data_IF_799279556252
#
_entry.id   IF_799279556252
#
_cell.length_a   1.000
_cell.length_b   1.000
_cell.length_c   1.000
_cell.angle_alpha   90.00
_cell.angle_beta   90.00
_cell.angle_gamma   90.00
#
_symmetry.space_group_name_H-M   'P 1'
#
loop_
_entity.id
_entity.type
_entity.pdbx_description
1 polymer ?
#
# COMPACT_ATOMS: atom_id res chain seq x y z
N UNK A 1 12.18 -26.32 8.33
CA UNK A 1 11.18 -25.00 8.21
C UNK A 1 12.13 -23.18 8.62
N UNK A 2 11.91 -22.58 7.42
CA UNK A 2 12.47 -21.36 7.46
C UNK A 2 11.82 -20.63 8.59
N UNK A 3 12.68 -20.32 9.67
CA UNK A 3 11.88 -19.72 10.76
C UNK A 3 12.39 -17.92 10.52
N UNK A 4 11.68 -17.24 10.41
CA UNK A 4 11.59 -16.05 10.63
C UNK A 4 12.03 -15.18 11.87
N UNK A 5 12.89 -14.25 11.51
CA UNK A 5 13.23 -13.27 12.78
C UNK A 5 12.73 -12.97 13.53
N UNK A 6 13.15 -12.21 14.69
CA UNK A 6 11.97 -11.48 15.40
C UNK A 6 11.41 -10.57 14.73
N UNK A 7 12.31 -9.52 14.18
CA UNK A 7 12.25 -8.46 13.45
C UNK A 7 11.57 -8.68 11.88
N UNK A 8 11.49 -9.57 11.59
CA UNK A 8 10.38 -10.15 10.68
C UNK A 8 8.98 -10.52 11.19
N UNK A 9 9.19 -10.96 12.07
CA UNK A 9 7.54 -11.01 13.16
C UNK A 9 7.03 -9.57 13.07
N UNK A 10 7.96 -8.64 14.24
CA UNK A 10 7.37 -7.65 14.32
C UNK A 10 6.87 -6.71 13.29
N UNK A 11 7.78 -6.64 12.29
CA UNK A 11 7.45 -6.09 11.13
C UNK A 11 5.89 -6.42 10.32
N UNK A 12 6.12 -7.72 10.41
CA UNK A 12 4.74 -8.69 9.48
C UNK A 12 3.50 -7.71 10.82
N UNK A 13 3.91 -7.75 12.33
CA UNK A 13 2.51 -7.86 12.91
C UNK A 13 2.13 -6.21 12.92
N UNK A 14 3.59 -5.37 12.56
CA UNK A 14 2.72 -3.92 12.53
C UNK A 14 1.87 -3.63 11.08
N UNK A 15 2.46 -4.42 9.94
CA UNK A 15 2.10 -4.31 8.56
C UNK A 15 0.34 -4.78 9.24
N UNK A 16 0.03 -6.30 9.67
CA UNK A 16 -1.47 -6.23 10.15
C UNK A 16 -1.95 -4.59 10.97
N UNK A 17 -1.85 -4.61 12.08
CA UNK A 17 -2.41 -2.99 12.78
C UNK A 17 -2.74 -2.22 12.10
N UNK A 18 -1.27 -1.77 10.93
CA UNK A 18 -1.54 -0.56 10.06
C UNK A 18 -2.82 -0.93 9.08
N UNK A 19 -2.97 -2.04 8.42
CA UNK A 19 -4.58 -2.88 7.92
C UNK A 19 -5.30 -2.57 8.47
N UNK A 20 -5.42 -2.83 10.06
CA UNK A 20 -6.67 -3.34 11.05
C UNK A 20 -7.38 -1.95 11.17
N UNK A 21 -6.52 -0.82 11.33
CA UNK A 21 -7.03 0.41 11.59
C UNK A 21 -6.64 1.30 10.86
N UNK A 22 -6.87 0.80 9.15
CA UNK A 22 -6.90 1.81 8.36
C UNK A 22 -5.92 3.08 7.51
N UNK A 23 -4.90 2.62 8.64
CA UNK A 23 -3.39 3.46 8.15
C UNK A 23 -3.38 2.45 7.07
N UNK A 24 -4.02 2.61 5.29
CA UNK A 24 -4.43 2.18 4.21
C UNK A 24 -3.18 2.40 2.99
N UNK A 25 -2.73 4.02 3.55
CA UNK A 25 -1.72 4.35 3.20
C UNK A 25 -0.61 4.86 4.26
N UNK A 26 0.19 3.40 4.20
CA UNK A 26 1.69 3.76 4.97
C UNK A 26 2.45 4.57 4.24
N UNK A 27 3.25 4.91 5.54
CA UNK A 27 4.69 6.07 4.89
C UNK A 27 5.57 5.37 3.75
N UNK A 28 5.99 4.04 3.99
CA UNK A 28 6.51 3.37 3.12
C UNK A 28 5.61 2.82 1.58
N UNK A 29 4.50 3.00 1.82
CA UNK A 29 3.07 2.80 0.64
C UNK A 29 3.14 3.97 -0.11
N UNK A 30 3.24 5.41 0.53
CA UNK A 30 3.09 6.72 -0.15
C UNK A 30 4.54 7.03 -0.40
N UNK A 31 5.47 6.65 -0.36
CA UNK A 31 7.15 6.32 -0.62
C UNK A 31 7.29 6.25 -2.11
N UNK A 32 6.84 4.65 -2.04
CA UNK A 32 6.79 4.06 -3.29
C UNK A 32 5.91 4.27 -4.44
N UNK A 33 4.83 4.77 -4.72
CA UNK A 33 3.68 5.47 -5.24
C UNK A 33 4.17 6.68 -5.88
N UNK A 34 4.96 7.90 -4.63
CA UNK A 34 5.54 9.01 -5.00
C UNK A 34 6.66 8.88 -6.13
N UNK A 35 7.19 8.07 -5.53
CA UNK A 35 8.49 7.47 -6.44
C UNK A 35 8.29 6.91 -7.72
N UNK A 36 7.74 6.23 -7.76
CA UNK A 36 7.34 5.37 -9.15
C UNK A 36 6.86 6.51 -9.93
N UNK A 37 6.07 7.27 -9.31
CA UNK A 37 5.69 8.78 -10.37
C UNK A 37 6.26 9.65 -10.34
N UNK A 38 7.70 9.91 -10.06
CA UNK A 38 8.48 10.76 -10.23
C UNK A 38 8.00 11.99 -9.42
N UNK A 39 7.38 11.83 -8.45
CA UNK A 39 6.31 12.72 -7.84
C UNK A 39 5.48 13.65 -8.29
N UNK A 40 5.07 13.45 -9.61
CA UNK A 40 4.34 14.20 -10.37
C UNK A 40 2.36 14.00 -10.02
N UNK A 41 2.41 15.35 -9.32
CA UNK A 41 0.79 15.21 -8.82
C UNK A 41 -0.35 14.31 -9.86
N UNK A 42 0.10 15.24 -10.90
CA UNK A 42 -1.36 14.25 -11.92
C UNK A 42 -1.33 12.96 -12.26
N UNK A 43 0.09 12.30 -12.38
CA UNK A 43 0.39 11.28 -12.92
C UNK A 43 0.06 10.16 -11.87
N UNK A 44 0.13 10.45 -10.41
CA UNK A 44 0.03 9.89 -8.94
C UNK A 44 -1.81 9.56 -8.86
N UNK A 45 -2.22 10.64 -9.58
CA UNK A 45 -3.75 10.88 -9.50
C UNK A 45 -3.92 10.24 -10.11
N UNK A 46 -3.72 10.28 -11.50
CA UNK A 46 -5.02 9.50 -12.79
C UNK A 46 -4.13 7.67 -12.00
N UNK A 47 -3.20 7.42 -11.54
CA UNK A 47 -3.29 6.20 -11.60
C UNK A 47 -4.08 5.48 -10.55
N UNK A 48 -3.93 5.99 -9.59
CA UNK A 48 -5.03 6.06 -8.28
C UNK A 48 -6.08 6.01 -8.20
N UNK A 49 -7.07 6.55 -9.45
CA UNK A 49 -8.44 6.50 -10.06
C UNK A 49 -8.68 5.42 -10.82
N UNK A 50 -7.70 5.64 -12.00
CA UNK A 50 -7.45 4.44 -12.94
C UNK A 50 -7.40 2.71 -11.92
N UNK A 51 -6.81 2.66 -11.34
CA UNK A 51 -6.81 1.53 -10.05
C UNK A 51 -8.29 1.44 -9.68
N UNK A 52 -8.57 2.48 -9.00
CA UNK A 52 -9.80 2.67 -8.19
C UNK A 52 -11.14 1.69 -9.20
N UNK A 53 -11.48 3.15 -9.96
CA UNK A 53 -12.47 2.15 -11.12
C UNK A 53 -12.08 1.01 -11.80
N UNK A 54 -10.75 0.04 -11.79
CA UNK A 54 -10.78 -1.52 -11.95
C UNK A 54 -11.06 -1.59 -10.64
N UNK A 55 -11.05 -1.43 -9.57
CA UNK A 55 -11.04 -2.60 -8.52
C UNK A 55 -12.97 -2.28 -7.97
N UNK A 56 -13.58 -1.20 -8.39
CA UNK A 56 -15.15 -0.82 -8.44
C UNK A 56 -15.59 -2.17 -9.78
N UNK A 57 -14.58 -1.96 -10.75
CA UNK A 57 -15.77 -2.84 -11.83
C UNK A 57 -15.53 -4.55 -11.40
N UNK A 58 -14.06 -4.39 -10.88
CA UNK A 58 -14.40 -6.17 -10.19
C UNK A 58 -14.78 -6.37 -9.13
N UNK A 59 -15.70 -5.63 -8.90
CA UNK A 59 -16.61 -6.22 -7.51
C UNK A 59 -15.34 -5.80 -6.07
N UNK A 60 -14.63 -5.32 -5.69
CA UNK A 60 -13.10 -5.48 -5.10
C UNK A 60 -14.21 -4.57 -4.08
N UNK A 61 -14.72 -3.77 -4.18
CA UNK A 61 -15.79 -2.56 -3.26
C UNK A 61 -16.90 -2.61 -4.20
#
# INVERSE_FOLDING_TARGET
>A
MPTITKKQLEDYNKLCEDRTYGRILTPDGLRMICEANKCEPEVIGKQMLEIYAKFKSEGVF
#
